data_IF_844975031880
#
_entry.id   IF_844975031880
#
_cell.length_a   1.000
_cell.length_b   1.000
_cell.length_c   1.000
_cell.angle_alpha   90.00
_cell.angle_beta   90.00
_cell.angle_gamma   90.00
#
_symmetry.space_group_name_H-M   'P 1'
#
loop_
_entity.id
_entity.type
_entity.pdbx_description
1 polymer ?
#
# COMPACT_ATOMS: atom_id res chain seq x y z
N UNK A 1 -24.19 -32.91 -0.72
CA UNK A 1 -22.91 -32.22 -1.53
C UNK A 1 -22.26 -33.12 -1.88
N UNK A 2 -21.56 -33.68 -2.96
CA UNK A 2 -21.02 -34.89 -3.43
C UNK A 2 -19.46 -34.29 -3.08
N UNK A 3 -18.06 -34.79 -3.06
CA UNK A 3 -16.96 -34.66 -2.86
C UNK A 3 -16.52 -33.54 -3.81
N UNK A 4 -16.50 -33.94 -4.85
CA UNK A 4 -16.57 -33.13 -5.99
C UNK A 4 -16.99 -32.09 -6.34
N UNK A 5 -18.38 -31.60 -6.08
CA UNK A 5 -19.10 -30.00 -5.54
C UNK A 5 -18.30 -29.71 -4.71
N UNK A 6 -17.87 -30.21 -3.61
CA UNK A 6 -17.35 -29.31 -2.37
C UNK A 6 -16.01 -28.73 -3.03
N UNK A 7 -14.73 -29.52 -3.40
CA UNK A 7 -13.77 -29.15 -4.05
C UNK A 7 -13.88 -27.78 -5.68
N UNK A 8 -14.59 -28.07 -6.31
CA UNK A 8 -14.74 -27.48 -7.15
C UNK A 8 -15.46 -25.92 -6.43
N UNK A 9 -16.32 -26.07 -5.93
CA UNK A 9 -16.38 -24.77 -4.65
C UNK A 9 -15.43 -23.99 -4.07
N UNK A 10 -14.67 -25.37 -3.36
CA UNK A 10 -13.16 -24.74 -2.59
C UNK A 10 -12.35 -24.01 -4.07
N UNK A 11 -12.06 -25.02 -5.20
CA UNK A 11 -11.38 -23.80 -6.26
C UNK A 11 -12.16 -22.47 -6.56
N UNK A 12 -13.24 -22.45 -6.99
CA UNK A 12 -13.47 -21.45 -7.54
C UNK A 12 -13.61 -20.24 -6.22
N UNK A 13 -13.92 -20.53 -5.09
CA UNK A 13 -13.35 -19.67 -3.56
C UNK A 13 -12.26 -19.05 -3.67
N UNK A 14 -11.13 -19.87 -3.83
CA UNK A 14 -9.78 -19.81 -4.13
C UNK A 14 -9.24 -18.49 -5.13
N UNK A 15 -10.11 -18.58 -6.29
CA UNK A 15 -9.90 -18.23 -7.64
C UNK A 15 -10.24 -16.94 -7.54
N UNK A 16 -11.60 -16.71 -7.23
CA UNK A 16 -11.95 -15.46 -6.58
C UNK A 16 -11.58 -14.13 -5.14
N UNK A 17 -11.22 -14.80 -4.61
CA UNK A 17 -10.52 -14.41 -3.51
C UNK A 17 -9.23 -13.73 -4.11
N UNK A 18 -8.67 -14.55 -4.48
CA UNK A 18 -7.06 -14.40 -4.82
C UNK A 18 -7.74 -13.37 -6.10
N UNK A 19 -8.01 -13.33 -6.88
CA UNK A 19 -8.59 -12.26 -8.33
C UNK A 19 -8.58 -10.96 -7.58
N UNK A 20 -9.98 -11.06 -6.66
CA UNK A 20 -9.84 -9.62 -5.48
C UNK A 20 -8.84 -9.10 -5.25
N UNK A 21 -7.78 -9.79 -4.45
CA UNK A 21 -6.47 -9.31 -3.91
C UNK A 21 -5.73 -8.68 -4.85
N UNK A 22 -5.59 -9.50 -6.31
CA UNK A 22 -4.64 -8.89 -7.39
C UNK A 22 -4.87 -7.66 -8.07
N UNK A 23 -6.61 -7.37 -8.01
CA UNK A 23 -7.20 -6.37 -8.34
C UNK A 23 -7.14 -4.99 -7.27
N UNK A 24 -7.25 -5.48 -6.49
CA UNK A 24 -7.00 -4.67 -5.04
C UNK A 24 -5.08 -4.31 -4.56
N UNK A 25 -4.71 -4.69 -5.29
CA UNK A 25 -2.78 -4.87 -4.97
C UNK A 25 -3.01 -4.20 -6.83
N UNK A 26 -3.08 -4.32 -7.66
CA UNK A 26 -2.61 -3.49 -8.87
C UNK A 26 -3.55 -2.01 -8.69
N UNK A 27 -4.59 -1.93 -8.41
CA UNK A 27 -4.79 -0.67 -8.65
C UNK A 27 -4.20 0.31 -7.14
N UNK A 28 -4.06 -0.01 -6.20
CA UNK A 28 -2.74 0.38 -4.98
C UNK A 28 -1.68 0.41 -5.91
N UNK A 29 -1.00 -0.53 -6.78
CA UNK A 29 0.36 0.36 -6.94
C UNK A 29 -0.01 1.13 -8.30
N UNK A 30 -0.98 1.15 -9.22
CA UNK A 30 -1.52 2.39 -9.98
C UNK A 30 -1.65 3.70 -9.58
N UNK A 31 -2.43 3.93 -8.40
CA UNK A 31 -2.36 5.30 -7.73
C UNK A 31 -1.31 5.42 -6.92
N UNK A 32 -0.18 4.86 -6.80
CA UNK A 32 1.22 5.37 -6.07
C UNK A 32 2.13 5.37 -6.94
N UNK A 33 2.03 4.48 -8.27
CA UNK A 33 2.80 5.25 -9.73
C UNK A 33 2.02 6.29 -10.19
N UNK A 34 0.76 6.46 -10.27
CA UNK A 34 -0.21 8.19 -10.62
C UNK A 34 0.59 8.84 -9.81
N UNK A 35 0.50 9.04 -8.55
CA UNK A 35 0.90 9.96 -7.53
C UNK A 35 2.54 10.58 -7.77
N UNK A 36 3.56 9.64 -8.01
CA UNK A 36 4.59 9.64 -8.31
C UNK A 36 4.81 10.52 -9.17
N UNK A 37 3.98 10.34 -10.37
CA UNK A 37 4.11 10.98 -12.28
C UNK A 37 3.60 12.37 -12.17
N UNK A 38 2.14 12.40 -10.96
CA UNK A 38 1.62 13.85 -11.38
C UNK A 38 1.65 14.74 -10.29
N UNK A 39 2.48 14.34 -8.85
CA UNK A 39 2.23 14.88 -8.08
C UNK A 39 3.90 16.25 -7.88
N UNK A 40 4.06 16.88 -7.17
CA UNK A 40 5.60 17.68 -7.09
C UNK A 40 6.25 16.71 -5.89
N UNK A 41 7.38 16.91 -6.24
CA UNK A 41 8.46 16.40 -5.06
C UNK A 41 9.21 17.64 -4.62
N UNK A 42 8.97 17.77 -2.80
CA UNK A 42 9.91 18.63 -1.96
C UNK A 42 10.57 17.39 -0.80
N UNK A 43 11.61 18.01 -0.52
CA UNK A 43 12.70 18.02 0.13
C UNK A 43 11.80 18.10 1.64
N UNK A 44 11.68 16.81 2.43
CA UNK A 44 10.85 17.35 3.33
C UNK A 44 11.67 16.32 4.90
N UNK A 45 11.57 16.91 5.59
CA UNK A 45 12.00 16.08 7.24
C UNK A 45 10.73 15.89 8.11
N UNK A 46 11.29 14.04 8.66
CA UNK A 46 10.82 14.29 10.16
C UNK A 46 10.79 14.77 11.67
N UNK A 47 9.74 15.96 11.76
CA UNK A 47 9.64 16.85 12.87
C UNK A 47 9.45 15.88 14.11
N UNK A 48 8.45 15.33 14.03
CA UNK A 48 7.66 14.53 15.36
C UNK A 48 7.28 12.99 14.83
N UNK A 49 7.20 12.44 16.34
CA UNK A 49 6.67 11.14 16.30
C UNK A 49 5.36 11.00 17.05
N UNK A 50 4.42 10.68 17.27
CA UNK A 50 3.52 10.04 17.76
C UNK A 50 2.76 8.43 17.69
N UNK A 51 2.22 7.82 19.08
CA UNK A 51 1.91 6.75 18.83
C UNK A 51 0.83 6.41 18.65
N UNK A 52 0.27 5.44 17.45
CA UNK A 52 -0.83 5.22 16.96
C UNK A 52 -1.17 3.69 16.98
N UNK A 53 -1.71 3.08 18.15
CA UNK A 53 -1.52 1.71 18.36
C UNK A 53 0.08 0.90 18.43
N UNK A 54 -0.01 0.34 17.95
CA UNK A 54 1.23 -0.80 17.88
C UNK A 54 2.05 0.23 16.86
N UNK A 55 1.90 0.98 16.06
CA UNK A 55 2.13 1.89 14.98
C UNK A 55 2.78 3.18 15.48
N UNK A 56 3.32 3.63 14.79
CA UNK A 56 4.31 5.40 14.92
C UNK A 56 3.78 6.13 13.70
N UNK A 57 3.36 7.15 13.72
CA UNK A 57 2.54 7.83 13.15
C UNK A 57 3.94 9.16 12.74
N UNK A 58 4.24 9.74 11.90
CA UNK A 58 5.44 10.55 11.30
C UNK A 58 4.22 12.28 11.29
N UNK A 59 4.76 13.14 11.88
CA UNK A 59 4.90 14.43 11.05
C UNK A 59 6.16 14.74 10.52
N UNK A 60 5.97 15.53 9.54
CA UNK A 60 6.90 16.02 8.40
C UNK A 60 6.67 17.06 7.90
N UNK A 61 7.79 18.16 8.05
CA UNK A 61 7.84 19.50 7.72
C UNK A 61 8.45 19.55 6.38
N UNK A 62 7.69 20.09 5.99
CA UNK A 62 8.50 20.53 4.42
C UNK A 62 8.54 21.66 3.62
N UNK A 63 8.77 22.23 2.78
CA UNK A 63 8.96 23.82 2.63
C UNK A 63 8.46 23.81 1.27
N UNK A 64 7.44 25.12 0.74
CA UNK A 64 6.90 25.01 -0.41
C UNK A 64 6.84 26.78 -0.39
N UNK A 65 7.39 27.21 -1.57
CA UNK A 65 7.65 28.57 -1.53
C UNK A 65 7.77 29.41 -0.06
N UNK A 66 8.76 29.09 0.20
CA UNK A 66 9.26 30.02 1.62
C UNK A 66 8.21 29.16 2.50
N UNK A 67 7.21 29.05 2.90
CA UNK A 67 6.33 28.37 3.59
C UNK A 67 6.38 27.31 4.19
N UNK A 68 7.06 26.69 5.25
CA UNK A 68 6.84 25.61 6.19
C UNK A 68 5.60 24.85 6.38
N UNK A 69 5.46 23.58 5.76
CA UNK A 69 4.18 22.97 6.15
C UNK A 69 4.48 22.02 6.86
N UNK A 70 3.48 21.62 7.80
CA UNK A 70 3.37 20.51 8.53
C UNK A 70 2.27 19.30 8.18
N UNK A 71 2.78 18.38 8.47
CA UNK A 71 1.30 17.34 8.33
C UNK A 71 1.60 16.10 8.51
N UNK A 72 0.58 14.99 9.27
CA UNK A 72 0.69 13.81 9.67
C UNK A 72 0.55 13.21 8.22
N UNK A 73 1.68 12.18 7.87
CA UNK A 73 1.88 11.19 7.38
C UNK A 73 0.25 10.29 7.28
N UNK A 74 0.26 10.02 6.24
CA UNK A 74 -1.34 9.35 6.14
C UNK A 74 -0.80 7.68 6.45
N UNK A 75 0.26 7.27 6.20
CA UNK A 75 0.99 6.06 6.33
C UNK A 75 1.28 5.59 7.55
N UNK A 76 1.46 5.09 8.22
CA UNK A 76 1.92 4.57 9.36
C UNK A 76 3.63 4.04 9.26
N UNK A 77 4.23 4.42 10.30
CA UNK A 77 5.78 3.91 9.91
C UNK A 77 6.16 3.26 10.99
N UNK A 78 7.17 2.32 11.47
CA UNK A 78 7.78 2.38 12.72
C UNK A 78 8.64 2.84 13.17
N UNK A 79 8.86 3.56 14.32
CA UNK A 79 9.89 4.56 15.19
C UNK A 79 11.51 3.91 14.34
N UNK A 80 11.66 3.28 14.55
CA UNK A 80 13.12 2.25 13.94
C UNK A 80 13.59 3.02 12.67
N UNK A 81 12.27 3.20 11.49
CA UNK A 81 13.21 3.51 10.51
C UNK A 81 12.68 5.25 9.75
N UNK A 82 12.02 5.67 10.28
CA UNK A 82 11.99 6.96 10.36
C UNK A 82 11.80 7.72 11.72
N UNK A 83 13.24 7.97 11.81
CA UNK A 83 13.56 8.95 13.77
C UNK A 83 13.47 10.17 12.72
N UNK A 84 13.17 10.83 14.34
CA UNK A 84 12.91 12.30 14.43
C UNK A 84 14.22 13.11 13.71
N UNK A 85 13.83 14.27 12.79
CA UNK A 85 15.78 14.36 11.83
C UNK A 85 15.73 13.71 10.37
N UNK A 86 15.00 12.58 10.28
CA UNK A 86 15.02 11.78 9.09
C UNK A 86 15.00 12.93 7.66
N UNK A 87 15.33 13.13 6.87
CA UNK A 87 15.13 13.53 5.28
C UNK A 87 14.76 12.34 4.32
N UNK A 88 12.79 12.94 4.29
CA UNK A 88 12.20 12.40 3.19
C UNK A 88 11.65 13.08 2.47
N UNK A 89 11.14 12.30 1.17
CA UNK A 89 10.43 12.95 -0.28
C UNK A 89 9.55 12.94 0.27
N UNK A 90 8.65 14.07 -0.21
CA UNK A 90 7.05 14.76 0.15
C UNK A 90 6.82 14.70 -1.54
N UNK A 91 5.53 14.01 -1.63
CA UNK A 91 4.57 14.61 -2.15
C UNK A 91 3.30 15.05 -2.55
N UNK A 92 3.24 16.46 -2.96
CA UNK A 92 2.33 16.76 -3.04
C UNK A 92 1.05 17.14 -4.39
N UNK A 93 -0.31 17.14 -3.88
CA UNK A 93 -1.26 16.68 -4.93
C UNK A 93 -1.06 18.54 -5.43
N UNK A 94 -1.36 18.60 -7.16
CA UNK A 94 -1.05 19.53 -7.48
C UNK A 94 -2.76 20.49 -7.74
N UNK A 95 -3.24 19.57 -7.09
CA UNK A 95 -5.27 20.03 -7.57
C UNK A 95 -5.50 19.91 -5.48
N UNK A 96 -4.72 19.58 -4.48
CA UNK A 96 -5.16 19.52 -3.58
C UNK A 96 -3.82 20.04 -2.99
N UNK A 97 -3.47 21.39 -2.48
CA UNK A 97 -2.28 21.59 -1.41
C UNK A 97 -1.94 20.52 -0.30
N UNK A 98 -2.96 20.58 0.51
CA UNK A 98 -3.64 19.75 1.84
C UNK A 98 -3.59 18.42 1.80
N UNK A 99 -3.20 17.58 0.44
CA UNK A 99 -2.78 16.47 0.21
C UNK A 99 -1.39 16.02 -0.51
N UNK A 100 -0.91 16.11 0.94
CA UNK A 100 0.90 15.85 0.74
C UNK A 100 1.03 14.06 1.45
N UNK A 101 2.05 13.48 0.74
CA UNK A 101 2.07 12.24 1.44
C UNK A 101 3.72 12.14 1.17
N UNK A 102 4.26 11.01 1.77
CA UNK A 102 5.72 10.68 2.26
C UNK A 102 6.13 9.71 1.24
N UNK A 103 6.62 10.24 0.51
CA UNK A 103 6.99 8.81 -0.62
C UNK A 103 8.37 8.64 -0.69
N UNK A 104 8.13 6.99 0.15
CA UNK A 104 9.06 5.89 0.56
C UNK A 104 8.48 5.13 2.30
N UNK A 105 9.16 4.24 2.47
CA UNK A 105 8.93 3.61 3.81
C UNK A 105 8.64 1.97 3.51
N UNK A 106 8.78 1.22 4.61
CA UNK A 106 8.17 -0.07 4.43
C UNK A 106 6.42 -0.52 4.08
N UNK A 107 5.70 0.83 4.67
CA UNK A 107 4.48 0.75 4.11
C UNK A 107 3.90 2.00 3.39
N UNK A 108 4.50 2.08 2.00
CA UNK A 108 4.76 2.41 1.08
C UNK A 108 3.08 1.66 0.29
N UNK A 109 2.30 2.78 -0.47
CA UNK A 109 1.05 2.13 -1.58
C UNK A 109 1.53 0.80 -2.28
N UNK A 110 2.92 1.13 -2.18
CA UNK A 110 3.54 0.33 -3.28
C UNK A 110 3.71 -1.31 -2.79
N UNK A 111 4.51 -1.45 -1.32
CA UNK A 111 4.15 -2.35 -1.00
C UNK A 111 2.79 -3.04 -0.52
N UNK A 112 2.27 -2.50 0.25
CA UNK A 112 0.96 -3.28 0.25
C UNK A 112 0.32 -3.58 -1.07
N UNK A 113 0.83 -2.88 -2.13
CA UNK A 113 -0.20 -2.84 -3.63
C UNK A 113 0.63 -4.57 -3.84
N UNK A 114 2.18 -4.91 -3.87
CA UNK A 114 2.82 -5.79 -3.82
C UNK A 114 2.48 -6.91 -3.15
N UNK A 115 2.05 -6.87 -2.17
CA UNK A 115 1.86 -8.10 -1.16
C UNK A 115 0.50 -8.51 -1.57
N UNK A 116 -0.48 -7.80 -1.94
CA UNK A 116 -1.69 -8.12 -2.61
C UNK A 116 -1.79 -8.65 -3.68
N UNK A 117 -0.92 -8.44 -4.14
CA UNK A 117 -0.75 -9.02 -5.62
C UNK A 117 0.08 -10.22 -5.74
N UNK A 118 0.67 -10.51 -5.07
CA UNK A 118 1.50 -11.84 -4.51
C UNK A 118 0.56 -13.00 -3.47
N UNK A 119 0.02 -12.12 -2.83
CA UNK A 119 -1.16 -13.44 -2.16
C UNK A 119 -1.85 -13.52 -2.94
N UNK A 120 -2.58 -12.85 -3.65
CA UNK A 120 -3.47 -13.10 -4.48
C UNK A 120 -3.50 -14.12 -5.42
N UNK A 121 -1.96 -13.42 -5.95
CA UNK A 121 -1.71 -14.53 -7.39
C UNK A 121 -1.75 -15.95 -6.96
N UNK A 122 -1.17 -16.03 -5.33
CA UNK A 122 -0.81 -17.32 -4.92
C UNK A 122 -2.33 -18.14 -4.87
N UNK A 123 -3.44 -17.26 -3.97
CA UNK A 123 -4.36 -17.90 -3.85
C UNK A 123 -5.08 -18.13 -5.54
N UNK A 124 -5.21 -17.82 -6.85
CA UNK A 124 -5.98 -17.75 -7.65
C UNK A 124 -4.90 -19.33 -8.26
N UNK A 125 -3.55 -19.03 -8.26
CA UNK A 125 -2.50 -20.71 -8.63
C UNK A 125 -3.09 -22.05 -7.58
N UNK A 126 -3.35 -21.57 -6.13
CA UNK A 126 -3.80 -22.84 -5.38
C UNK A 126 -5.60 -23.06 -5.87
N UNK A 127 -6.10 -22.43 -6.41
CA UNK A 127 -7.57 -22.65 -6.42
C UNK A 127 -7.37 -23.16 -8.13
N UNK A 128 -6.64 -22.70 -8.78
CA UNK A 128 -6.93 -23.68 -10.11
C UNK A 128 -6.33 -25.22 -9.99
N UNK A 129 -5.02 -25.04 -9.45
CA UNK A 129 -4.75 -26.79 -8.96
C UNK A 129 -5.82 -27.46 -8.72
N UNK A 130 -6.38 -27.00 -7.09
CA UNK A 130 -7.46 -27.87 -6.59
C UNK A 130 -8.66 -28.28 -7.72
N UNK A 131 -8.87 -27.20 -8.61
CA UNK A 131 -9.98 -27.09 -9.53
C UNK A 131 -9.13 -28.16 -10.60
N UNK A 132 -7.96 -28.19 -11.21
CA UNK A 132 -7.84 -29.30 -12.07
C UNK A 132 -7.66 -30.89 -11.73
N UNK A 133 -6.93 -30.95 -10.19
CA UNK A 133 -7.66 -32.43 -9.38
C UNK A 133 -8.98 -32.95 -9.43
N UNK A 134 -9.75 -31.74 -9.36
CA UNK A 134 -11.21 -32.14 -9.20
C UNK A 134 -11.93 -32.59 -10.48
N UNK A 135 -11.39 -32.04 -11.33
CA UNK A 135 -11.60 -32.27 -12.56
C UNK A 135 -10.51 -33.78 -13.42
N UNK A 136 -10.48 -34.41 -12.93
CA UNK A 136 -9.63 -35.81 -13.44
C UNK A 136 -9.98 -36.66 -11.91
#
# INVERSE_FOLDING_TARGET
>A
MTFGQAFTLLSAGFVLLGAVFVVLGARTLASTRRRRRTWHAYPGRVVATRPDGDLVRCQVAYRRDGTQVLFWNRYTSSVLRDPVGRDVPVLVNPADPHDAVVDGGIVDGSTVGVVFVVVGSLAVVIGLVVGLVALT
#
